data_IF_826385832715
#
_entry.id   IF_826385832715
#
_cell.length_a   1.000
_cell.length_b   1.000
_cell.length_c   1.000
_cell.angle_alpha   90.00
_cell.angle_beta   90.00
_cell.angle_gamma   90.00
#
_symmetry.space_group_name_H-M   'P 1'
#
loop_
_entity.id
_entity.type
_entity.pdbx_description
1 polymer ?
#
# COMPACT_ATOMS: atom_id res chain seq x y z
N UNK A 1 3.84 6.50 -9.92
CA UNK A 1 4.55 6.85 -8.32
C UNK A 1 3.84 7.67 -8.04
N UNK A 2 3.44 7.33 -6.79
CA UNK A 2 3.16 8.40 -5.58
C UNK A 2 3.92 10.07 -5.71
N UNK A 3 3.56 11.13 -5.91
CA UNK A 3 4.02 12.38 -6.08
C UNK A 3 4.24 13.34 -4.92
N UNK A 4 3.60 12.40 -3.61
CA UNK A 4 3.46 13.63 -2.46
C UNK A 4 4.19 12.61 -1.50
N UNK A 5 4.78 11.71 -1.63
CA UNK A 5 5.27 10.86 -0.47
C UNK A 5 6.18 11.59 0.51
N UNK A 6 5.86 11.46 1.87
CA UNK A 6 7.00 12.53 2.83
C UNK A 6 8.21 10.93 3.26
N UNK A 7 9.08 11.86 3.06
CA UNK A 7 10.51 10.93 3.32
C UNK A 7 11.11 11.36 5.07
N UNK A 8 9.99 12.33 5.26
CA UNK A 8 10.36 12.44 7.19
C UNK A 8 9.19 11.90 8.17
N UNK A 9 9.91 10.64 8.45
CA UNK A 9 8.88 10.31 9.22
C UNK A 9 8.62 10.71 10.85
N UNK A 10 7.02 10.73 11.29
CA UNK A 10 6.63 11.02 12.76
C UNK A 10 7.83 11.18 13.80
N UNK A 11 8.30 12.28 14.53
CA UNK A 11 9.03 12.04 15.47
C UNK A 11 9.31 11.00 16.20
N UNK A 12 8.28 10.36 17.07
CA UNK A 12 8.46 9.04 17.45
C UNK A 12 8.41 7.73 16.67
N UNK A 13 8.44 7.93 15.59
CA UNK A 13 8.19 6.46 14.82
C UNK A 13 9.85 6.49 14.58
N UNK A 14 10.06 4.38 14.52
CA UNK A 14 11.49 3.91 14.06
C UNK A 14 11.40 3.81 12.86
N UNK A 15 12.48 3.74 12.28
CA UNK A 15 13.27 2.90 10.89
C UNK A 15 13.88 2.24 11.60
N UNK A 16 13.90 0.84 11.05
CA UNK A 16 14.62 -0.07 11.32
C UNK A 16 14.14 -1.69 10.07
N UNK A 17 14.85 -2.22 10.32
CA UNK A 17 14.78 -3.60 9.37
C UNK A 17 14.24 -4.59 10.62
N UNK A 18 12.54 -5.19 9.69
CA UNK A 18 11.77 -6.04 10.66
C UNK A 18 12.40 -7.39 10.47
N UNK A 19 13.21 -8.45 11.13
CA UNK A 19 13.61 -9.39 10.94
C UNK A 19 12.27 -10.36 11.23
N UNK A 20 12.25 -11.13 10.18
CA UNK A 20 11.60 -12.41 9.97
C UNK A 20 11.89 -13.55 9.56
N UNK A 21 11.32 -14.97 9.62
CA UNK A 21 11.38 -15.84 8.84
C UNK A 21 11.66 -16.09 7.21
N UNK A 22 11.24 -15.40 6.41
CA UNK A 22 11.66 -14.84 5.31
C UNK A 22 12.44 -13.50 4.85
N UNK A 23 12.74 -13.32 5.73
CA UNK A 23 14.47 -11.97 5.48
C UNK A 23 13.82 -10.79 6.53
N UNK A 24 14.73 -10.42 6.01
CA UNK A 24 14.68 -8.91 6.66
C UNK A 24 13.65 -7.79 5.91
N UNK A 25 13.04 -6.85 6.68
CA UNK A 25 12.00 -5.97 5.78
C UNK A 25 12.02 -4.39 6.35
N UNK A 26 12.49 -3.14 5.50
CA UNK A 26 12.26 -1.91 6.09
C UNK A 26 11.46 -1.74 6.54
N UNK A 27 11.16 -0.88 7.52
CA UNK A 27 9.74 -0.29 8.23
C UNK A 27 10.15 1.18 8.65
N UNK A 28 9.34 1.79 8.36
CA UNK A 28 8.67 2.54 9.49
C UNK A 28 7.87 2.66 10.38
N UNK A 29 7.85 2.25 11.71
CA UNK A 29 7.12 1.97 12.88
C UNK A 29 6.93 2.88 13.96
N UNK A 30 5.40 3.94 13.55
CA UNK A 30 5.17 4.93 14.62
C UNK A 30 4.07 3.73 15.67
N UNK A 31 4.66 4.23 17.13
CA UNK A 31 3.49 4.22 17.75
C UNK A 31 2.34 4.88 18.00
N UNK A 32 1.64 4.79 19.03
CA UNK A 32 0.03 5.31 19.31
C UNK A 32 0.78 6.83 19.62
N UNK A 33 0.15 7.43 19.89
CA UNK A 33 0.32 9.39 20.63
C UNK A 33 0.66 8.75 22.20
N UNK A 34 1.40 9.72 22.65
CA UNK A 34 1.45 9.71 24.53
C UNK A 34 0.39 10.03 24.91
N UNK A 35 -0.11 9.03 25.68
CA UNK A 35 -1.46 8.98 26.34
C UNK A 35 -2.80 9.22 26.13
N UNK A 36 -2.92 8.30 24.73
CA UNK A 36 -3.74 7.87 23.84
C UNK A 36 -4.03 6.35 24.64
N UNK A 37 -4.95 5.85 24.44
CA UNK A 37 -5.17 4.28 24.60
C UNK A 37 -4.67 3.57 23.09
N UNK A 38 -4.03 2.38 23.26
CA UNK A 38 -4.07 1.30 22.17
C UNK A 38 -5.53 0.62 21.93
N UNK A 39 -5.42 0.86 20.27
CA UNK A 39 -6.87 -0.08 19.60
C UNK A 39 -6.28 -0.81 19.05
N UNK A 40 -5.15 -1.09 17.84
CA UNK A 40 -4.70 -2.19 17.19
C UNK A 40 -3.22 -2.08 16.55
N UNK A 41 -3.43 -2.53 16.07
CA UNK A 41 -2.13 -2.63 14.87
C UNK A 41 -2.43 -2.36 13.40
N UNK A 42 -1.41 -1.59 12.93
CA UNK A 42 -1.91 -1.63 11.07
C UNK A 42 -1.13 -1.87 10.53
N UNK A 43 -0.54 -3.39 9.49
CA UNK A 43 0.52 -3.11 8.53
C UNK A 43 0.29 -2.41 6.97
N UNK A 44 0.94 -2.03 6.53
CA UNK A 44 0.66 -0.77 5.23
C UNK A 44 1.55 -1.15 4.06
N UNK A 45 1.22 -1.75 3.14
CA UNK A 45 1.75 -2.33 2.06
C UNK A 45 1.98 -1.07 1.08
N UNK A 46 2.82 -0.89 0.28
CA UNK A 46 2.78 0.10 -0.77
C UNK A 46 2.52 -0.58 -2.67
N UNK A 47 2.42 0.68 -2.96
CA UNK A 47 2.10 0.20 -4.30
C UNK A 47 2.90 -0.06 -5.19
N UNK A 48 3.34 -0.16 -6.25
CA UNK A 48 3.99 -0.44 -7.32
C UNK A 48 4.96 0.28 -7.41
N UNK A 49 5.53 0.90 -7.32
CA UNK A 49 6.88 1.90 -7.18
C UNK A 49 6.72 2.74 -6.54
N UNK A 50 5.82 2.22 -5.11
CA UNK A 50 5.71 3.00 -4.23
C UNK A 50 7.07 2.31 -2.79
N UNK A 51 6.88 2.71 -1.84
CA UNK A 51 7.45 2.60 -0.75
C UNK A 51 6.86 3.23 0.70
N UNK A 52 7.68 2.24 1.60
CA UNK A 52 6.82 2.62 3.26
C UNK A 52 6.26 4.13 3.39
N UNK A 53 7.34 5.32 2.75
CA UNK A 53 7.40 6.72 2.93
C UNK A 53 5.63 6.88 2.07
N UNK A 54 5.46 6.09 1.63
CA UNK A 54 3.57 6.62 0.78
C UNK A 54 2.74 6.42 1.96
N UNK A 55 3.16 6.36 3.33
CA UNK A 55 2.34 6.09 4.27
C UNK A 55 2.54 7.18 5.79
N UNK A 56 3.69 7.73 5.62
CA UNK A 56 4.38 8.49 6.91
C UNK A 56 3.12 9.56 6.83
N UNK A 57 2.67 10.07 6.19
CA UNK A 57 1.52 11.48 6.64
C UNK A 57 0.11 10.92 6.83
N UNK A 58 -0.06 9.47 7.20
CA UNK A 58 -0.92 8.94 8.06
C UNK A 58 -0.15 8.48 9.17
N UNK A 59 0.62 8.36 9.82
CA UNK A 59 1.20 7.63 10.62
C UNK A 59 0.92 8.14 12.16
N UNK A 60 1.13 9.77 12.06
CA UNK A 60 1.23 10.44 13.13
C UNK A 60 -1.03 10.82 13.52
N UNK A 61 -1.22 11.47 12.31
CA UNK A 61 -2.95 10.92 12.73
C UNK A 61 -3.70 10.37 13.00
N UNK A 62 -3.57 8.60 12.60
CA UNK A 62 -3.37 7.13 13.22
C UNK A 62 -3.10 7.04 14.59
N UNK A 63 -1.60 7.49 15.09
CA UNK A 63 -1.27 7.20 16.00
C UNK A 63 -2.28 8.32 16.94
N UNK A 64 -2.74 9.16 17.10
CA UNK A 64 -4.12 10.40 17.30
C UNK A 64 -4.90 9.60 17.78
N UNK A 65 -5.31 8.79 16.83
CA UNK A 65 -6.68 7.53 17.08
C UNK A 65 -6.46 6.73 17.98
N UNK A 66 -5.24 5.97 18.35
CA UNK A 66 -4.95 5.25 19.25
C UNK A 66 -4.50 3.89 18.34
N UNK A 67 -3.76 3.97 17.65
CA UNK A 67 -3.68 2.70 15.66
C UNK A 67 -1.94 2.87 15.77
N UNK A 68 -0.89 1.76 16.36
CA UNK A 68 0.16 2.06 15.99
C UNK A 68 0.32 1.27 14.39
N UNK A 69 1.02 1.76 13.83
CA UNK A 69 1.26 1.38 12.37
C UNK A 69 2.39 1.33 12.08
N UNK A 70 2.43 0.46 11.11
CA UNK A 70 3.83 -0.27 10.28
C UNK A 70 4.03 -0.27 8.83
N UNK A 71 4.32 0.53 8.31
CA UNK A 71 4.31 0.85 6.93
C UNK A 71 5.67 -0.16 6.57
N UNK A 72 6.21 -0.88 5.40
CA UNK A 72 6.81 -2.10 4.92
C UNK A 72 6.92 -1.61 3.41
N UNK A 73 8.13 -1.55 2.94
CA UNK A 73 8.94 -1.82 1.58
C UNK A 73 8.57 -3.23 1.68
N UNK A 74 7.98 -3.98 0.69
CA UNK A 74 7.68 -5.19 0.67
C UNK A 74 8.88 -5.79 -0.19
N UNK A 75 9.50 -7.08 -0.19
CA UNK A 75 10.57 -7.75 -1.34
C UNK A 75 10.87 -7.12 -2.56
N UNK A 76 12.13 -6.28 -2.77
CA UNK A 76 12.92 -6.00 -3.16
C UNK A 76 12.66 -4.28 -3.74
N UNK A 77 11.48 -4.05 -3.08
CA UNK A 77 11.09 -2.45 -3.14
C UNK A 77 12.19 -1.83 -1.94
N UNK A 78 12.74 -0.70 -2.28
CA UNK A 78 13.36 0.31 -2.41
C UNK A 78 14.61 0.10 -1.23
N UNK A 79 14.57 0.03 0.31
CA UNK A 79 15.39 -0.50 1.21
C UNK A 79 15.39 -1.89 1.13
N UNK A 80 13.92 -2.67 1.28
CA UNK A 80 14.08 -4.23 1.39
C UNK A 80 14.99 -4.92 0.26
N UNK A 81 15.98 -5.84 0.58
CA UNK A 81 16.29 -6.57 -0.34
C UNK A 81 15.69 -7.48 -1.07
N UNK A 82 15.94 -7.88 -2.25
CA UNK A 82 15.41 -9.35 -3.54
C UNK A 82 16.76 -9.06 -4.14
N UNK A 83 16.34 -10.10 -4.95
CA UNK A 83 17.33 -10.82 -6.07
C UNK A 83 17.06 -9.62 -7.27
N UNK A 84 18.45 -9.52 -8.18
CA UNK A 84 17.56 -8.62 -9.04
C UNK A 84 17.51 -9.25 -10.12
N UNK A 85 17.64 -10.00 -10.39
CA UNK A 85 17.36 -11.27 -11.26
C UNK A 85 16.10 -12.34 -11.86
N UNK A 86 15.74 -12.73 -10.57
CA UNK A 86 14.86 -13.80 -10.14
C UNK A 86 13.33 -13.31 -9.87
N UNK A 87 12.80 -13.56 -10.89
CA UNK A 87 11.58 -13.04 -11.07
C UNK A 87 10.57 -13.58 -9.92
N UNK A 88 11.04 -15.20 -9.53
CA UNK A 88 10.21 -15.67 -9.16
C UNK A 88 10.05 -15.42 -7.82
N UNK A 89 10.81 -15.12 -7.00
CA UNK A 89 10.64 -14.94 -5.68
C UNK A 89 9.24 -13.65 -5.51
N UNK A 90 9.26 -12.68 -6.87
CA UNK A 90 8.32 -11.51 -6.68
C UNK A 90 7.07 -12.36 -6.90
N UNK A 91 6.76 -13.93 -7.35
CA UNK A 91 5.43 -14.32 -7.47
C UNK A 91 4.46 -13.91 -6.38
N UNK A 92 3.35 -13.72 -6.97
CA UNK A 92 2.35 -13.57 -6.03
C UNK A 92 1.99 -14.21 -4.61
N UNK A 93 2.09 -15.63 -4.41
CA UNK A 93 1.75 -16.21 -3.27
C UNK A 93 3.23 -16.22 -2.46
N UNK A 94 4.53 -15.78 -2.90
CA UNK A 94 5.63 -16.02 -2.34
C UNK A 94 5.62 -14.25 -1.60
N UNK A 95 5.00 -13.14 -2.02
CA UNK A 95 5.28 -11.73 -1.70
C UNK A 95 3.75 -12.15 -0.52
N UNK A 96 2.95 -12.52 -0.62
CA UNK A 96 1.74 -12.94 0.41
C UNK A 96 2.46 -13.68 1.29
N UNK A 97 2.96 -14.52 1.59
CA UNK A 97 3.57 -15.38 2.44
C UNK A 97 4.64 -14.29 3.22
N UNK A 98 5.60 -13.45 2.28
CA UNK A 98 6.24 -12.19 3.08
C UNK A 98 5.64 -11.70 4.17
N UNK A 99 4.13 -11.31 3.46
CA UNK A 99 3.03 -10.07 4.66
C UNK A 99 2.61 -11.24 5.85
N UNK A 100 2.92 -12.44 5.60
CA UNK A 100 2.44 -13.38 6.87
C UNK A 100 4.04 -13.36 7.78
N UNK A 101 4.44 -13.79 7.51
CA UNK A 101 6.00 -13.62 7.82
C UNK A 101 6.16 -11.99 8.88
N UNK A 102 5.65 -11.15 8.00
CA UNK A 102 6.09 -9.72 8.61
C UNK A 102 4.85 -9.95 9.60
N UNK A 103 3.32 -10.22 9.61
CA UNK A 103 2.61 -10.10 10.88
C UNK A 103 3.38 -10.86 12.07
N UNK A 104 3.88 -12.04 11.32
CA UNK A 104 4.22 -12.67 12.73
C UNK A 104 5.42 -12.31 13.05
N UNK A 105 5.85 -11.71 12.99
CA UNK A 105 7.17 -11.06 13.38
C UNK A 105 6.70 -9.96 14.30
N UNK A 106 5.81 -9.48 13.83
CA UNK A 106 4.95 -8.14 15.19
C UNK A 106 4.39 -8.77 15.99
N UNK A 107 4.09 -10.13 16.57
CA UNK A 107 2.98 -10.51 17.09
C UNK A 107 2.46 -10.61 17.63
N UNK A 108 1.23 -10.20 16.96
CA UNK A 108 -0.22 -9.62 17.00
C UNK A 108 -0.74 -9.52 15.55
N UNK A 109 -2.29 -9.63 15.89
CA UNK A 109 -3.21 -9.29 15.08
C UNK A 109 -3.38 -8.05 14.13
N UNK A 110 -3.34 -7.77 13.11
CA UNK A 110 -3.10 -6.56 12.45
C UNK A 110 -4.41 -6.33 11.91
N UNK A 111 -4.74 -4.63 11.78
CA UNK A 111 -5.57 -4.06 10.49
C UNK A 111 -4.75 -4.04 9.42
N UNK A 112 -4.94 -4.91 8.37
CA UNK A 112 -3.93 -4.83 6.65
C UNK A 112 -4.52 -3.94 6.15
N UNK A 113 -3.72 -3.20 5.70
CA UNK A 113 -3.89 -2.07 4.57
C UNK A 113 -2.90 -2.37 3.65
N UNK A 114 -3.56 -2.36 2.42
CA UNK A 114 -3.09 -2.48 0.81
C UNK A 114 -3.02 -1.15 -0.17
N UNK A 115 -1.88 -0.60 -0.60
CA UNK A 115 -2.34 0.40 -1.85
C UNK A 115 -2.09 0.03 -2.89
N UNK A 116 -2.88 0.14 -3.98
CA UNK A 116 -2.52 0.10 -5.21
C UNK A 116 -2.44 -1.81 -5.52
N UNK A 117 -1.06 -2.61 -5.69
CA UNK A 117 -0.61 -3.66 -5.60
C UNK A 117 -0.38 -4.15 -4.73
N UNK A 118 -0.34 -3.28 -3.53
CA UNK A 118 -0.04 -3.40 -1.77
C UNK A 118 -1.20 -4.43 -1.63
N UNK A 119 -2.57 -4.06 -2.07
CA UNK A 119 -3.48 -4.30 -2.00
C UNK A 119 -3.78 -5.94 -2.63
N UNK A 120 -3.67 -5.99 -3.78
CA UNK A 120 -3.78 -7.25 -4.70
C UNK A 120 -2.35 -8.16 -3.94
N UNK A 121 -1.46 -7.81 -3.35
CA UNK A 121 -0.88 -9.15 -2.25
C UNK A 121 -1.29 -8.90 -1.05
N UNK A 122 -2.24 -7.82 -0.05
CA UNK A 122 -2.47 -8.26 0.65
C UNK A 122 -3.69 -9.66 0.74
N UNK A 123 -4.78 -9.04 -0.36
CA UNK A 123 -5.43 -9.83 -0.57
C UNK A 123 -5.02 -11.36 -1.03
N UNK A 124 -3.89 -11.25 -1.55
CA UNK A 124 -3.55 -13.05 -1.68
C UNK A 124 -2.83 -13.57 -0.43
N UNK A 125 -2.59 -12.71 0.70
CA UNK A 125 -2.09 -12.92 2.47
C UNK A 125 -3.22 -13.38 2.86
N UNK A 126 -4.35 -12.54 2.97
CA UNK A 126 -5.60 -13.08 3.23
C UNK A 126 -6.33 -14.11 2.80
N UNK A 127 -6.21 -14.53 1.73
CA UNK A 127 -7.00 -15.80 1.16
C UNK A 127 -5.62 -17.24 1.11
N UNK A 128 -4.88 -16.75 1.36
CA UNK A 128 -3.04 -17.82 2.04
C UNK A 128 -3.84 -18.52 3.63
N UNK A 129 -4.04 -17.32 4.69
CA UNK A 129 -4.36 -17.13 5.77
C UNK A 129 -5.26 -16.32 6.31
N UNK A 130 -5.79 -16.15 6.31
CA UNK A 130 -7.12 -14.83 7.27
C UNK A 130 -6.62 -14.71 8.85
N UNK A 131 -6.25 -16.00 9.72
CA UNK A 131 -6.31 -15.81 10.52
C UNK A 131 -5.78 -14.83 11.42
N UNK A 132 -4.85 -14.06 11.01
CA UNK A 132 -3.65 -13.40 11.76
C UNK A 132 -4.19 -11.89 11.29
N UNK A 133 -5.28 -11.61 10.65
CA UNK A 133 -6.01 -10.16 10.41
C UNK A 133 -7.25 -10.23 11.06
N UNK A 134 -7.30 -8.83 11.70
CA UNK A 134 -8.40 -8.11 11.80
C UNK A 134 -9.17 -7.68 11.20
N UNK A 135 -8.88 -6.77 9.96
CA UNK A 135 -9.57 -6.52 8.66
C UNK A 135 -8.65 -6.52 7.61
N UNK A 136 -9.07 -6.03 6.44
CA UNK A 136 -8.61 -5.90 5.21
C UNK A 136 -8.87 -4.62 4.88
N UNK A 137 -8.55 -3.16 4.36
CA UNK A 137 -8.62 -2.46 3.86
C UNK A 137 -7.77 -2.58 2.53
N UNK A 138 -8.63 -2.40 0.73
CA UNK A 138 -7.87 -2.43 -0.17
C UNK A 138 -8.42 -0.36 -0.52
N UNK A 139 -6.63 0.21 -0.99
CA UNK A 139 -6.59 1.37 -0.73
C UNK A 139 -6.50 1.50 -2.28
N UNK A 140 -6.99 1.79 -3.30
CA UNK A 140 -7.42 2.17 -4.85
C UNK A 140 -6.68 0.73 -5.40
N UNK A 141 -7.45 -0.55 -5.04
CA UNK A 141 -6.75 -1.71 -5.07
C UNK A 141 -8.13 -2.26 -5.77
N UNK A 142 -8.49 -2.29 -7.29
CA UNK A 142 -9.70 -3.44 -7.86
C UNK A 142 -9.57 -4.70 -7.73
N UNK A 143 -10.51 -5.77 -8.46
CA UNK A 143 -11.39 -7.00 -8.44
C UNK A 143 -9.65 -7.68 -8.92
N UNK A 144 -9.67 -7.13 -9.92
CA UNK A 144 -8.32 -7.98 -10.76
C UNK A 144 -7.48 -6.55 -11.42
N UNK A 145 -6.90 -7.18 -13.03
CA UNK A 145 -6.07 -6.35 -13.94
C UNK A 145 -6.01 -4.98 -13.61
N UNK A 146 -5.37 -4.40 -13.62
CA UNK A 146 -5.72 -3.04 -13.79
C UNK A 146 -5.89 -2.43 -15.43
N UNK A 147 -6.78 -1.09 -15.91
CA UNK A 147 -6.69 -0.52 -16.72
C UNK A 147 -6.04 -0.95 -17.88
N UNK A 148 -6.39 -0.76 -19.42
CA UNK A 148 -5.42 -0.73 -20.51
C UNK A 148 -4.73 0.35 -20.48
N UNK A 149 -5.03 1.45 -20.32
CA UNK A 149 -3.78 2.62 -20.50
C UNK A 149 -2.64 2.18 -19.52
N UNK A 150 -2.62 2.15 -18.12
CA UNK A 150 -1.73 1.03 -17.03
C UNK A 150 -1.06 -0.20 -17.54
N UNK A 151 -1.63 -0.40 -18.69
CA UNK A 151 -1.22 -1.96 -19.23
C UNK A 151 -0.03 -2.07 -20.25
N UNK A 152 -0.43 -0.72 -20.79
CA UNK A 152 0.33 -0.03 -21.23
C UNK A 152 1.50 0.89 -21.25
N UNK A 153 1.62 1.36 -20.05
CA UNK A 153 2.20 1.83 -19.21
C UNK A 153 3.65 0.71 -18.78
N UNK A 154 2.96 0.08 -17.78
CA UNK A 154 3.25 -1.26 -17.41
C UNK A 154 4.63 -2.22 -18.68
N UNK A 155 4.03 -1.90 -19.91
CA UNK A 155 4.83 -2.86 -20.80
C UNK A 155 5.58 -1.81 -21.13
N UNK A 156 5.93 -0.32 -21.23
CA UNK A 156 6.10 0.34 -21.96
C UNK A 156 7.49 0.42 -21.15
N UNK A 157 7.63 0.15 -19.30
CA UNK A 157 8.73 0.20 -18.65
C UNK A 157 9.31 -1.41 -18.58
N UNK A 158 8.67 -2.24 -18.97
CA UNK A 158 9.07 -3.69 -19.51
C UNK A 158 10.07 -3.57 -20.55
N UNK A 159 9.50 -2.92 -21.48
CA UNK A 159 10.51 -3.07 -22.83
C UNK A 159 11.57 -2.19 -22.93
N UNK A 160 11.37 -0.89 -21.51
CA UNK A 160 12.97 -0.09 -21.31
C UNK A 160 13.37 -0.80 -20.23
N UNK A 161 13.36 -1.73 -19.37
CA UNK A 161 14.11 -2.31 -18.56
C UNK A 161 14.99 -3.59 -19.22
N UNK A 162 14.03 -3.91 -20.34
CA UNK A 162 15.04 -5.07 -21.00
C UNK A 162 16.51 -4.75 -21.63
N UNK A 163 16.17 -3.38 -22.03
CA UNK A 163 17.46 -2.61 -22.56
C UNK A 163 18.33 -1.63 -22.13
N UNK A 164 17.65 -1.24 -20.81
CA UNK A 164 18.27 0.33 -19.82
C UNK A 164 18.20 -0.62 -18.49
N UNK A 165 19.18 0.21 -17.82
CA UNK A 165 19.50 0.06 -16.61
C UNK A 165 18.32 1.34 -15.87
N UNK A 166 18.20 0.62 -14.70
CA UNK A 166 17.12 1.87 -13.74
C UNK A 166 17.89 3.17 -13.76
N UNK A 167 18.67 3.60 -14.10
CA UNK A 167 19.11 4.86 -14.20
C UNK A 167 18.86 5.58 -15.36
N UNK A 168 19.13 4.84 -16.19
CA UNK A 168 18.89 5.55 -17.65
C UNK A 168 17.26 5.35 -17.70
N UNK A 169 16.21 4.40 -17.57
CA UNK A 169 14.78 3.97 -17.11
C UNK A 169 14.63 5.78 -16.41
N UNK A 170 14.93 6.03 -15.11
CA UNK A 170 14.89 7.46 -14.52
C UNK A 170 14.71 8.69 -15.20
N UNK A 171 16.08 8.99 -16.12
CA UNK A 171 16.35 9.90 -16.61
C UNK A 171 15.44 10.15 -17.80
N UNK A 172 14.66 8.84 -18.50
CA UNK A 172 13.52 9.35 -19.66
C UNK A 172 12.12 10.01 -19.19
N UNK A 173 12.21 8.84 -17.71
CA UNK A 173 10.53 9.15 -17.05
C UNK A 173 11.08 10.54 -16.81
N UNK A 174 12.04 11.17 -16.42
CA UNK A 174 12.12 12.82 -16.12
C UNK A 174 12.11 13.89 -17.17
N UNK A 175 12.52 13.49 -18.26
CA UNK A 175 12.51 13.80 -19.37
C UNK A 175 10.86 13.81 -20.04
N UNK A 176 10.39 12.94 -19.74
CA UNK A 176 8.83 12.84 -20.65
C UNK A 176 7.76 12.82 -19.21
N UNK A 177 8.04 13.86 -18.14
CA UNK A 177 6.90 14.76 -17.03
C UNK A 177 6.56 15.42 -17.69
N UNK A 178 5.67 15.92 -17.30
CA UNK A 178 5.15 17.58 -17.74
C UNK A 178 5.99 18.61 -17.19
N UNK A 179 6.30 19.48 -18.09
CA UNK A 179 7.08 21.04 -17.66
C UNK A 179 7.26 21.25 -16.65
N UNK A 180 8.40 21.50 -15.85
CA UNK A 180 7.61 22.17 -13.57
C UNK A 180 6.90 23.17 -14.45
N UNK A 181 5.38 23.03 -14.30
CA UNK A 181 4.51 24.24 -13.98
C UNK A 181 4.93 24.97 -12.86
N UNK A 182 5.65 26.24 -13.03
CA UNK A 182 5.85 27.12 -11.95
C UNK A 182 4.80 27.51 -10.79
N UNK A 183 4.21 26.38 -10.42
CA UNK A 183 2.97 26.33 -9.68
C UNK A 183 3.54 26.63 -7.89
N UNK A 184 3.15 27.72 -7.40
CA UNK A 184 3.84 27.20 -6.02
C UNK A 184 3.26 26.25 -5.13
N UNK A 185 3.98 25.41 -4.53
CA UNK A 185 3.62 24.53 -3.77
C UNK A 185 2.45 24.49 -2.66
N UNK A 186 1.01 24.11 -2.71
CA UNK A 186 0.22 24.53 -1.39
C UNK A 186 0.89 24.33 -0.43
N UNK A 187 0.49 25.22 0.92
CA UNK A 187 0.87 25.34 1.92
C UNK A 187 0.86 24.38 2.90
N UNK A 188 2.35 23.66 3.18
CA UNK A 188 1.68 22.05 4.41
C UNK A 188 2.71 21.27 3.77
N UNK A 189 2.31 20.71 2.53
CA UNK A 189 2.42 19.59 2.20
C UNK A 189 4.62 19.27 1.57
N UNK A 190 5.38 18.74 2.20
CA UNK A 190 6.56 18.51 2.30
C UNK A 190 7.09 17.85 0.71
N UNK A 191 7.35 18.68 -0.37
CA UNK A 191 7.88 18.27 -1.41
C UNK A 191 8.78 17.07 -1.55
N UNK A 192 8.17 15.64 -2.32
CA UNK A 192 8.95 14.98 -2.28
C UNK A 192 10.50 15.59 -2.93
N UNK A 193 11.55 15.33 -2.51
CA UNK A 193 13.06 16.00 -2.92
C UNK A 193 12.97 15.00 -3.87
N UNK A 194 13.01 15.93 -5.13
CA UNK A 194 14.02 14.84 -6.28
C UNK A 194 14.93 13.60 -6.46
N UNK A 195 15.63 14.38 -5.33
CA UNK A 195 16.65 13.31 -5.15
C UNK A 195 16.33 11.86 -4.30
N UNK A 196 15.24 12.47 -3.24
CA UNK A 196 14.87 10.99 -2.49
C UNK A 196 13.97 10.05 -3.40
N UNK A 197 13.19 10.36 -4.12
CA UNK A 197 12.22 9.70 -5.52
C UNK A 197 13.21 8.81 -6.47
N UNK A 198 14.60 9.85 -6.76
CA UNK A 198 15.55 8.90 -7.23
C UNK A 198 16.04 7.69 -6.65
N UNK A 199 16.59 8.17 -5.47
CA UNK A 199 17.08 7.16 -4.41
C UNK A 199 16.38 5.68 -4.40
N UNK A 200 14.64 5.89 -4.15
CA UNK A 200 13.78 5.36 -3.96
C UNK A 200 14.08 4.24 -5.55
N UNK A 201 13.42 4.70 -6.75
CA UNK A 201 13.62 4.31 -7.73
C UNK A 201 15.12 3.11 -7.83
N UNK A 202 16.05 4.20 -7.49
CA UNK A 202 17.24 3.20 -7.77
C UNK A 202 17.71 2.07 -6.82
N UNK A 203 16.78 2.48 -5.95
CA UNK A 203 17.10 0.94 -4.60
C UNK A 203 15.95 -0.19 -5.13
N UNK A 204 14.78 0.04 -5.88
CA UNK A 204 13.68 -1.03 -6.20
C UNK A 204 14.67 -1.88 -7.04
N UNK A 205 14.55 -3.07 -6.89
CA UNK A 205 15.34 -4.46 -7.61
C UNK A 205 14.28 -4.16 -9.10
N UNK A 206 14.89 -4.26 -10.31
CA UNK A 206 14.35 -4.85 -11.40
C UNK A 206 13.61 -5.33 -11.45
N UNK A 207 13.92 -7.24 -11.09
CA UNK A 207 13.00 -7.80 -11.21
C UNK A 207 11.94 -7.93 -10.65
N UNK A 208 11.93 -7.40 -9.69
CA UNK A 208 10.76 -7.15 -8.59
C UNK A 208 9.43 -5.84 -9.21
N UNK A 209 10.23 -5.00 -10.36
CA UNK A 209 8.95 -4.53 -11.01
C UNK A 209 8.39 -5.45 -12.17
N UNK A 210 9.26 -6.01 -12.83
CA UNK A 210 9.02 -6.61 -14.04
C UNK A 210 8.04 -7.92 -13.66
N UNK A 211 8.65 -8.49 -12.29
CA UNK A 211 7.45 -9.19 -12.12
C UNK A 211 6.04 -9.03 -11.16
N UNK A 212 5.86 -8.12 -10.66
CA UNK A 212 4.30 -7.42 -10.38
C UNK A 212 4.19 -6.48 -10.94
N UNK A 213 4.78 -5.78 -12.27
CA UNK A 213 4.29 -5.15 -13.56
C UNK A 213 3.44 -6.51 -14.18
N UNK A 214 4.00 -7.19 -14.53
CA UNK A 214 3.56 -8.11 -15.10
C UNK A 214 2.24 -9.37 -14.20
N UNK A 215 2.41 -9.16 -13.38
CA UNK A 215 0.56 -9.46 -12.14
C UNK A 215 -0.01 -8.91 -12.48
N UNK A 216 0.02 -6.97 -11.99
CA UNK A 216 -0.83 -6.32 -12.12
C UNK A 216 -1.72 -6.16 -13.95
N UNK A 217 -0.98 -6.60 -14.53
CA UNK A 217 -1.70 -6.77 -15.91
C UNK A 217 -2.58 -8.18 -15.84
N UNK A 218 -1.90 -8.94 -15.17
CA UNK A 218 -2.78 -10.80 -15.52
C UNK A 218 -3.53 -11.29 -14.12
N UNK A 219 -3.89 -10.16 -13.29
CA UNK A 219 -4.56 -10.58 -11.49
C UNK A 219 -5.58 -10.99 -12.28
N UNK A 220 -6.40 -12.15 -11.75
CA UNK A 220 -7.92 -12.47 -11.82
C UNK A 220 -9.13 -11.74 -10.78
N UNK A 221 -9.91 -12.13 -11.13
CA UNK A 221 -10.76 -11.55 -10.36
C UNK A 221 -10.57 -12.73 -9.03
N UNK A 222 -10.88 -12.20 -7.84
CA UNK A 222 -10.62 -13.43 -6.76
C UNK A 222 -11.73 -12.98 -5.69
N UNK A 223 -12.59 -12.32 -5.66
CA UNK A 223 -13.36 -11.11 -5.21
C UNK A 223 -14.70 -12.03 -4.18
N UNK A 224 -15.02 -12.72 -4.65
CA UNK A 224 -15.71 -13.82 -4.81
C UNK A 224 -15.21 -15.05 -3.22
N UNK A 225 -14.51 -15.47 -3.52
CA UNK A 225 -12.71 -16.05 -2.71
C UNK A 225 -13.13 -15.15 -1.27
N UNK A 226 -12.52 -13.89 -1.69
CA UNK A 226 -12.72 -13.55 -0.24
C UNK A 226 -14.22 -13.01 0.63
N UNK A 227 -14.93 -13.06 -0.51
CA UNK A 227 -16.46 -12.62 0.19
C UNK A 227 -16.89 -13.71 0.95
N UNK A 228 -16.27 -15.08 0.81
CA UNK A 228 -16.76 -16.16 1.66
C UNK A 228 -16.15 -15.97 3.01
N UNK A 229 -14.79 -15.06 3.11
CA UNK A 229 -13.87 -15.59 4.57
C UNK A 229 -14.76 -14.28 5.52
N UNK A 230 -14.45 -15.13 6.46
CA UNK A 230 -15.55 -14.03 7.79
C UNK A 230 -14.28 -13.31 7.99
N UNK A 231 -13.97 -12.10 7.05
CA UNK A 231 -13.11 -10.70 7.80
C UNK A 231 -14.07 -9.37 7.76
N UNK A 232 -13.75 -8.27 7.75
CA UNK A 232 -14.26 -7.31 7.73
C UNK A 232 -13.81 -6.63 6.47
N UNK A 233 -13.98 -5.78 5.36
CA UNK A 233 -13.48 -5.16 4.72
C UNK A 233 -13.81 -3.89 4.21
N UNK A 234 -13.07 -3.48 3.90
CA UNK A 234 -12.76 -1.96 3.61
C UNK A 234 -12.64 -1.47 1.94
N UNK A 235 -13.18 -0.84 1.40
CA UNK A 235 -12.40 0.03 0.22
C UNK A 235 -12.80 0.85 -0.27
N UNK A 236 -11.63 1.92 0.19
CA UNK A 236 -11.43 3.10 0.02
C UNK A 236 -10.31 3.59 -1.21
N UNK A 237 -11.10 4.60 -1.75
CA UNK A 237 -10.34 5.30 -3.42
C UNK A 237 -10.75 6.96 -2.95
N UNK A 238 -9.47 7.38 -3.90
CA UNK A 238 -9.81 8.78 -4.35
C UNK A 238 -10.94 8.79 -5.40
N UNK A 239 -11.82 9.82 -5.57
CA UNK A 239 -12.71 10.44 -6.21
C UNK A 239 -12.77 10.39 -7.65
N UNK A 240 -11.18 10.04 -8.04
CA UNK A 240 -10.54 9.88 -9.40
C UNK A 240 -9.74 8.92 -9.71
N UNK A 241 -9.86 7.41 -10.43
CA UNK A 241 -8.81 6.72 -10.44
C UNK A 241 -8.30 6.02 -11.97
N UNK A 242 -7.73 6.17 -12.48
CA UNK A 242 -7.26 5.71 -13.88
C UNK A 242 -6.93 4.36 -14.07
N UNK A 243 -6.31 3.77 -12.99
CA UNK A 243 -5.94 2.29 -12.60
C UNK A 243 -6.58 1.33 -12.74
N UNK A 244 -7.82 1.67 -11.75
CA UNK A 244 -9.18 1.02 -11.50
C UNK A 244 -10.82 2.03 -11.46
N UNK A 245 -10.98 2.20 -12.16
CA UNK A 245 -12.75 3.18 -12.44
C UNK A 245 -13.08 2.95 -10.74
N UNK A 246 -13.68 3.94 -10.54
CA UNK A 246 -14.36 4.14 -9.39
C UNK A 246 -15.31 3.34 -9.32
N UNK A 247 -16.50 3.35 -10.37
CA UNK A 247 -17.08 2.50 -10.38
C UNK A 247 -17.05 0.66 -9.98
N UNK A 248 -15.70 0.64 -10.58
CA UNK A 248 -15.59 -0.98 -10.44
C UNK A 248 -14.95 -1.03 -9.16
N UNK A 249 -14.45 -0.33 -8.51
CA UNK A 249 -14.13 -0.32 -6.99
C UNK A 249 -15.60 -0.26 -6.23
N UNK A 250 -16.41 0.39 -6.27
CA UNK A 250 -17.95 0.50 -6.08
C UNK A 250 -18.65 -1.02 -5.95
N UNK A 251 -18.92 -1.55 -7.05
CA UNK A 251 -19.27 -2.79 -7.48
C UNK A 251 -18.69 -3.84 -6.65
N UNK A 252 -16.81 -3.79 -6.71
CA UNK A 252 -16.26 -4.44 -5.88
C UNK A 252 -16.79 -4.23 -4.48
N UNK A 253 -16.61 -3.61 -3.56
CA UNK A 253 -17.18 -3.36 -2.31
C UNK A 253 -18.82 -3.81 -2.59
N UNK A 254 -19.58 -3.54 -3.30
CA UNK A 254 -20.75 -4.40 -3.28
C UNK A 254 -20.60 -5.76 -2.53
N UNK A 255 -20.38 -6.73 -3.64
CA UNK A 255 -19.84 -8.13 -4.46
C UNK A 255 -18.91 -8.62 -2.04
N UNK A 256 -18.33 -7.66 -2.42
CA UNK A 256 -17.48 -7.73 -0.92
C UNK A 256 -18.10 -8.02 0.72
N UNK A 257 -19.61 -7.31 0.23
CA UNK A 257 -20.27 -6.43 1.44
C UNK A 257 -19.35 -5.86 2.38
N UNK A 258 -18.42 -4.87 1.98
CA UNK A 258 -17.22 -3.84 2.25
C UNK A 258 -17.89 -2.73 2.59
N UNK A 259 -16.96 -1.82 3.47
CA UNK A 259 -17.59 -0.45 4.03
C UNK A 259 -16.63 0.40 2.89
N UNK A 260 -17.59 1.57 1.98
CA UNK A 260 -17.21 2.00 0.72
C UNK A 260 -16.89 3.34 1.42
N UNK A 261 -15.23 3.86 1.04
CA UNK A 261 -14.95 5.25 1.24
C UNK A 261 -14.64 5.42 -0.26
N UNK A 262 -15.32 6.68 -0.09
CA UNK A 262 -14.80 7.96 -1.31
C UNK A 262 -13.95 8.76 -0.71
N UNK A 263 -12.44 9.65 -1.15
CA UNK A 263 -11.90 10.65 -0.85
C UNK A 263 -12.03 11.38 -1.58
N UNK A 264 -12.88 12.79 -1.70
CA UNK A 264 -13.02 13.89 -2.37
C UNK A 264 -11.69 14.48 -2.51
N UNK A 265 -11.15 14.97 -3.41
CA UNK A 265 -9.98 15.37 -4.66
C UNK A 265 -8.71 14.42 -4.24
N UNK A 266 -9.12 13.71 -4.11
CA UNK A 266 -7.95 12.65 -4.15
C UNK A 266 -7.93 11.76 -5.39
N UNK A 267 -6.72 11.57 -5.87
CA UNK A 267 -6.76 10.47 -7.08
C UNK A 267 -6.60 9.10 -6.68
N UNK A 268 -5.22 8.61 -7.77
CA UNK A 268 -5.09 6.92 -6.73
C UNK A 268 -4.14 6.63 -5.70
N UNK A 269 -3.85 8.08 -5.45
CA UNK A 269 -2.94 7.73 -3.70
C UNK A 269 -3.65 8.37 -3.31
N UNK A 270 -5.00 8.18 -2.43
CA UNK A 270 -5.48 9.23 -1.47
C UNK A 270 -4.84 8.90 -0.30
N UNK A 271 -4.20 8.26 0.19
CA UNK A 271 -3.16 8.23 1.11
C UNK A 271 -1.60 9.50 1.51
N UNK A 272 -1.78 9.82 -0.17
CA UNK A 272 -0.80 10.83 -0.39
C UNK A 272 -1.29 12.49 -0.64
N UNK A 273 -2.34 12.13 -1.79
CA UNK A 273 -3.26 13.38 -1.80
C UNK A 273 -3.82 14.14 -0.77
N UNK A 274 -4.54 12.88 -0.10
CA UNK A 274 -5.36 13.93 0.82
C UNK A 274 -5.41 12.92 2.44
N UNK A 275 -3.53 12.89 2.85
CA UNK A 275 -3.72 11.96 4.09
C UNK A 275 -4.24 12.45 5.63
N UNK A 276 -5.12 13.26 5.57
CA UNK A 276 -6.18 13.44 7.09
C UNK A 276 -7.54 12.91 6.56
N UNK A 277 -7.69 13.21 5.59
CA UNK A 277 -9.52 12.49 5.40
C UNK A 277 -9.10 11.00 5.58
N UNK A 278 -8.13 10.61 4.74
CA UNK A 278 -8.18 9.06 4.63
C UNK A 278 -7.86 8.27 5.63
N UNK A 279 -6.62 9.18 6.75
CA UNK A 279 -6.42 8.67 8.09
C UNK A 279 -7.75 8.56 8.88
N UNK A 280 -9.09 9.36 9.12
CA UNK A 280 -9.66 9.12 9.55
C UNK A 280 -11.06 8.47 8.91
N UNK A 281 -10.97 8.06 7.46
CA UNK A 281 -11.69 6.96 7.42
C UNK A 281 -11.46 5.54 7.71
N UNK A 282 -10.09 5.45 7.70
CA UNK A 282 -9.34 4.54 8.25
C UNK A 282 -9.76 3.91 9.96
N UNK A 283 -9.80 4.65 10.80
CA UNK A 283 -9.86 5.20 11.76
C UNK A 283 -11.43 4.58 12.50
N UNK A 284 -11.73 5.43 11.58
CA UNK A 284 -13.75 4.83 11.48
C UNK A 284 -14.22 4.07 11.35
N UNK A 285 -13.59 2.93 10.10
CA UNK A 285 -13.77 1.98 10.11
C UNK A 285 -13.54 0.85 11.22
N UNK A 286 -12.21 1.04 11.60
CA UNK A 286 -11.80 0.09 12.41
C UNK A 286 -12.43 0.08 13.88
N UNK A 287 -12.57 0.95 14.28
CA UNK A 287 -13.45 1.95 15.27
C UNK A 287 -15.02 1.32 15.57
N UNK A 288 -15.59 1.49 14.16
CA UNK A 288 -16.81 1.02 14.33
C UNK A 288 -17.02 -0.62 14.41
N UNK A 289 -15.51 -1.54 13.85
CA UNK A 289 -15.65 -2.97 14.02
C UNK A 289 -15.72 -3.08 15.91
N UNK A 290 -15.29 -2.31 16.49
CA UNK A 290 -14.95 -2.09 18.13
C UNK A 290 -15.85 -2.42 18.28
N UNK A 291 -17.05 -1.17 18.15
CA UNK A 291 -18.45 -0.92 18.59
C UNK A 291 -19.22 -2.17 18.43
N UNK A 292 -19.16 -2.82 17.46
CA UNK A 292 -20.14 -3.89 17.14
C UNK A 292 -19.63 -5.14 17.62
N UNK A 293 -18.31 -5.57 18.00
CA UNK A 293 -17.85 -6.91 18.85
C UNK A 293 -17.89 -6.67 20.33
N UNK A 294 -18.54 -5.85 20.85
CA UNK A 294 -18.79 -5.18 22.47
C UNK A 294 -20.67 -5.73 22.42
N UNK A 295 -21.07 -6.07 21.66
CA UNK A 295 -22.50 -6.02 21.69
C UNK A 295 -23.11 -7.68 21.15
N UNK A 296 -22.14 -8.48 21.11
CA UNK A 296 -22.40 -10.19 21.19
C UNK A 296 -22.54 -10.45 22.92
N UNK A 297 -23.49 -10.57 23.51
CA UNK A 297 -24.03 -11.44 24.54
C UNK A 297 -23.37 -13.20 24.22
N UNK A 298 -22.17 -13.46 24.98
CA UNK A 298 -21.34 -14.67 25.34
C UNK A 298 -22.95 -15.88 25.04
N UNK A 299 -23.04 -16.73 24.37
CA UNK A 299 -23.87 -17.59 24.40
C UNK A 299 -23.18 -19.11 25.22
#
# INVERSE_FOLDING_TARGET
>A
MSRNAAFSPPPDARAYRLSTARGEFAVIDSPVADGVAARGTVLMLPGFTGSKEDFTLLQAPLGERGYRTVAVDGRGQYESDGPEHDEAVYARPELARDVLAQVAALGTRVHLVGHSLGGQIARAAVLLDHAPFDSLTLVSSGPARISESQRLRVKLLRDALDTMTMAEVWQVMQAMGPPEEAGAPAPGHGREEPERLRERWLGTRPAQLLATGSQLCTEPDRVAELAALELPYHVLSGAYDDTWPVPLLDEMAVRLGARRTVIEDAEHSPNTDRPQPTAHALADFWDGLRRGGSGRPGL
#
